data_IF_305378890390
#
_entry.id   IF_305378890390
#
_cell.length_a   1.000
_cell.length_b   1.000
_cell.length_c   1.000
_cell.angle_alpha   90.00
_cell.angle_beta   90.00
_cell.angle_gamma   90.00
#
_symmetry.space_group_name_H-M   'P 1'
#
loop_
_entity.id
_entity.type
_entity.pdbx_description
1 polymer ?
#
# COMPACT_ATOMS: atom_id res chain seq x y z
N UNK A 1 50.65 20.36 59.99
CA UNK A 1 51.30 20.30 58.85
C UNK A 1 50.55 19.97 57.47
N UNK A 2 50.03 20.16 56.82
CA UNK A 2 50.43 21.77 55.99
C UNK A 2 51.21 20.55 54.27
N UNK A 3 50.42 20.78 53.34
CA UNK A 3 50.94 20.77 51.80
C UNK A 3 51.97 19.90 51.34
N UNK A 4 52.26 19.34 50.21
CA UNK A 4 50.65 19.48 48.86
C UNK A 4 51.74 18.64 48.20
N UNK A 5 51.47 17.32 47.14
CA UNK A 5 51.97 17.17 46.38
C UNK A 5 50.52 16.74 44.97
N UNK A 6 50.77 17.60 43.98
CA UNK A 6 50.09 17.53 42.81
C UNK A 6 49.75 15.90 41.97
N UNK A 7 49.04 15.55 41.53
CA UNK A 7 48.77 14.70 40.50
C UNK A 7 47.21 15.14 39.70
N UNK A 8 47.42 15.57 38.84
CA UNK A 8 46.81 15.68 37.73
C UNK A 8 46.07 13.94 37.12
N UNK A 9 45.39 13.85 37.49
CA UNK A 9 44.58 13.00 36.50
C UNK A 9 43.78 13.20 35.23
N UNK A 10 44.15 12.84 34.13
CA UNK A 10 43.39 13.49 33.09
C UNK A 10 42.28 12.19 32.87
N UNK A 11 41.01 13.13 32.75
CA UNK A 11 39.38 12.36 32.68
C UNK A 11 39.50 12.09 30.60
N UNK A 12 39.46 11.44 30.35
CA UNK A 12 39.02 10.40 29.02
C UNK A 12 37.63 10.79 28.53
N UNK A 13 37.38 12.00 27.81
CA UNK A 13 36.01 11.92 27.02
C UNK A 13 35.22 10.83 26.55
N UNK A 14 35.11 9.75 27.21
CA UNK A 14 34.28 8.98 25.79
C UNK A 14 32.84 9.40 25.86
N UNK A 15 32.58 9.75 24.47
CA UNK A 15 31.62 10.31 24.00
C UNK A 15 30.42 9.31 23.80
N UNK A 16 29.45 9.19 25.03
CA UNK A 16 28.19 8.62 24.51
C UNK A 16 26.75 9.37 23.77
N UNK A 17 27.01 8.84 22.22
CA UNK A 17 26.13 9.92 22.23
C UNK A 17 24.88 9.25 22.24
N UNK A 18 24.46 9.52 22.98
CA UNK A 18 22.50 9.87 22.53
C UNK A 18 21.49 8.42 22.51
N UNK A 19 21.39 7.88 24.11
CA UNK A 19 19.96 7.63 23.34
C UNK A 19 19.22 8.81 24.11
N UNK A 20 18.92 9.82 23.11
CA UNK A 20 17.86 10.80 23.02
C UNK A 20 16.56 10.04 22.69
N UNK A 21 15.68 10.44 23.92
CA UNK A 21 13.99 9.95 23.86
C UNK A 21 13.51 10.72 21.98
N UNK A 22 13.26 10.27 21.78
CA UNK A 22 12.34 11.03 20.45
C UNK A 22 10.84 10.81 21.15
N UNK A 23 10.84 11.18 22.11
CA UNK A 23 9.25 11.79 22.78
C UNK A 23 9.33 13.25 22.62
N UNK A 24 8.10 13.54 21.86
CA UNK A 24 7.60 14.13 21.36
C UNK A 24 8.38 15.42 20.64
N UNK A 25 7.95 14.90 19.34
CA UNK A 25 8.41 16.09 18.19
C UNK A 25 8.82 16.05 17.31
N UNK A 26 9.66 14.96 16.77
CA UNK A 26 10.19 14.33 15.73
C UNK A 26 9.10 13.92 14.80
N UNK A 27 8.63 14.40 13.51
CA UNK A 27 8.04 13.59 12.46
C UNK A 27 8.49 12.01 12.43
N UNK A 28 7.47 10.86 12.52
CA UNK A 28 8.06 10.01 12.23
C UNK A 28 8.54 9.98 10.64
N UNK A 29 9.51 9.69 10.20
CA UNK A 29 10.22 8.75 8.74
C UNK A 29 9.31 7.57 8.65
N UNK A 30 8.55 8.01 7.54
CA UNK A 30 8.03 6.53 7.02
C UNK A 30 8.67 6.24 5.78
N UNK A 31 10.22 6.17 5.93
CA UNK A 31 10.56 5.86 4.26
C UNK A 31 9.53 4.64 3.54
N UNK A 32 9.65 4.83 2.62
CA UNK A 32 9.27 3.58 1.31
C UNK A 32 9.95 2.01 1.30
N UNK A 33 10.60 1.61 2.78
CA UNK A 33 11.85 0.97 2.51
C UNK A 33 10.81 -1.02 2.67
N UNK A 34 9.87 -0.76 2.92
CA UNK A 34 9.22 -2.24 2.39
C UNK A 34 7.94 -2.46 1.66
N UNK A 35 7.60 -3.67 1.33
CA UNK A 35 6.65 -4.05 0.61
C UNK A 35 5.47 -5.02 1.24
N UNK A 36 4.87 -5.17 2.05
CA UNK A 36 4.09 -5.75 3.07
C UNK A 36 2.24 -5.84 2.59
N UNK A 37 1.37 -6.74 2.90
CA UNK A 37 0.13 -6.95 2.51
C UNK A 37 -0.21 -7.67 4.08
N UNK A 38 -1.97 -7.66 3.98
CA UNK A 38 -2.70 -8.34 5.02
C UNK A 38 -2.12 -7.12 6.19
N UNK A 39 -3.64 -7.39 6.91
CA UNK A 39 -3.26 -6.38 8.31
C UNK A 39 -4.14 -7.78 9.40
N UNK A 40 -3.83 -8.07 10.41
CA UNK A 40 -4.54 -8.74 11.16
C UNK A 40 -4.27 -8.80 12.91
N UNK A 41 -4.97 -9.00 13.75
CA UNK A 41 -5.19 -8.76 14.93
C UNK A 41 -3.92 -10.36 16.06
N UNK A 42 -3.99 -11.11 14.92
CA UNK A 42 -3.15 -12.15 15.38
C UNK A 42 -2.26 -11.96 14.67
N UNK A 43 -1.20 -11.81 15.85
CA UNK A 43 0.52 -11.76 14.67
C UNK A 43 1.24 -12.87 14.73
N UNK A 44 0.57 -14.02 15.30
CA UNK A 44 0.98 -15.51 14.59
C UNK A 44 0.48 -15.86 13.64
N UNK A 45 -0.53 -15.21 13.18
CA UNK A 45 -1.21 -16.05 11.35
C UNK A 45 0.25 -15.52 10.54
N UNK A 46 1.11 -16.28 9.91
CA UNK A 46 2.00 -16.00 9.13
C UNK A 46 1.85 -15.42 8.33
N UNK A 47 0.55 -15.15 7.16
CA UNK A 47 -0.15 -13.53 6.54
C UNK A 47 0.12 -12.42 7.30
N UNK A 48 -0.10 -12.20 8.40
CA UNK A 48 -0.10 -10.78 9.27
C UNK A 48 1.19 -10.15 8.15
N UNK A 49 1.17 -9.06 7.54
CA UNK A 49 2.03 -8.43 7.29
C UNK A 49 3.05 -8.74 6.70
N UNK A 50 2.58 -10.25 5.87
CA UNK A 50 3.31 -11.13 5.22
C UNK A 50 4.07 -10.39 4.10
N UNK A 51 5.63 -10.00 3.72
CA UNK A 51 6.66 -9.56 3.08
C UNK A 51 6.09 -9.97 1.75
N UNK A 52 6.59 -9.14 0.56
CA UNK A 52 6.69 -9.59 -0.75
C UNK A 52 7.79 -9.11 -1.40
N UNK A 53 8.47 -9.56 -2.41
CA UNK A 53 9.50 -9.28 -2.97
C UNK A 53 9.36 -8.27 -3.30
N UNK A 54 10.57 -7.17 -3.52
CA UNK A 54 10.86 -6.36 -4.14
C UNK A 54 11.61 -6.14 -4.95
N UNK A 55 12.81 -7.41 -5.97
CA UNK A 55 13.12 -7.49 -6.65
C UNK A 55 12.52 -9.06 -7.37
N UNK A 56 12.48 -8.81 -9.07
CA UNK A 56 12.13 -10.01 -9.46
C UNK A 56 13.06 -11.47 -9.14
N UNK A 57 14.51 -10.79 -8.86
CA UNK A 57 15.55 -12.06 -8.26
C UNK A 57 14.65 -12.88 -7.48
N UNK A 58 14.24 -12.06 -6.22
CA UNK A 58 14.02 -12.42 -4.97
C UNK A 58 12.19 -13.09 -5.36
N UNK A 59 11.50 -12.96 -6.05
CA UNK A 59 10.17 -13.44 -6.85
C UNK A 59 10.38 -14.60 -6.96
N UNK A 60 11.53 -15.04 -7.82
CA UNK A 60 11.85 -16.56 -8.57
C UNK A 60 12.26 -17.58 -7.53
N UNK A 61 12.95 -16.84 -6.72
CA UNK A 61 13.91 -17.43 -5.34
C UNK A 61 12.37 -17.87 -4.78
N UNK A 62 11.37 -17.10 -4.11
CA UNK A 62 10.02 -17.27 -3.37
C UNK A 62 9.17 -18.31 -4.46
N UNK A 63 9.59 -18.31 -5.93
CA UNK A 63 8.42 -19.47 -6.52
C UNK A 63 7.69 -18.45 -7.16
N UNK A 64 7.56 -17.04 -7.29
CA UNK A 64 6.67 -16.38 -7.83
C UNK A 64 6.48 -16.93 -9.28
N UNK A 65 5.46 -16.91 -9.75
CA UNK A 65 5.25 -17.34 -11.73
C UNK A 65 4.95 -16.32 -12.49
N UNK A 66 6.02 -15.87 -13.35
CA UNK A 66 5.72 -14.72 -14.33
C UNK A 66 4.67 -14.78 -14.88
N UNK A 67 3.31 -13.89 -15.19
CA UNK A 67 2.23 -13.77 -16.07
C UNK A 67 2.03 -12.67 -16.75
N UNK A 68 2.99 -11.83 -16.82
CA UNK A 68 2.92 -11.04 -17.73
C UNK A 68 4.30 -10.12 -18.16
N UNK A 69 4.59 -9.64 -18.98
CA UNK A 69 5.85 -8.79 -19.41
C UNK A 69 5.51 -7.39 -20.24
N UNK A 70 6.90 -6.72 -19.72
CA UNK A 70 6.72 -5.29 -19.43
C UNK A 70 5.98 -5.36 -21.41
N UNK A 71 5.24 -4.35 -21.88
CA UNK A 71 5.67 -3.73 -22.86
C UNK A 71 4.99 -2.46 -22.51
N UNK A 72 4.86 -1.29 -23.41
CA UNK A 72 4.01 0.10 -23.29
C UNK A 72 2.62 0.06 -23.91
N UNK A 73 2.58 -1.46 -24.91
CA UNK A 73 1.15 -1.58 -25.94
C UNK A 73 0.02 -2.65 -24.74
N UNK A 74 0.79 -2.54 -23.64
CA UNK A 74 -0.19 -3.83 -22.60
C UNK A 74 -0.94 -2.71 -22.10
N UNK A 75 -2.09 -3.39 -21.49
CA UNK A 75 -3.15 -2.93 -20.49
C UNK A 75 -2.72 -2.81 -19.25
N UNK A 76 -0.81 -3.47 -19.32
CA UNK A 76 -0.70 -2.93 -17.59
C UNK A 76 0.75 -3.13 -18.04
N UNK A 77 1.58 -2.14 -17.14
CA UNK A 77 2.94 -1.84 -17.46
C UNK A 77 4.05 -2.85 -16.25
N UNK A 78 4.73 -3.19 -16.85
CA UNK A 78 5.69 -4.01 -15.85
C UNK A 78 5.85 -5.58 -16.25
N UNK A 79 6.60 -6.34 -15.39
CA UNK A 79 6.47 -7.55 -15.75
C UNK A 79 6.26 -8.05 -14.36
N UNK A 80 4.91 -9.21 -14.16
CA UNK A 80 3.72 -9.29 -13.70
C UNK A 80 4.05 -10.55 -13.23
N UNK A 81 4.10 -10.52 -11.55
CA UNK A 81 4.36 -11.89 -10.92
C UNK A 81 3.22 -12.11 -9.88
N UNK A 82 2.96 -14.28 -9.95
CA UNK A 82 1.91 -13.86 -9.06
C UNK A 82 2.61 -14.93 -8.32
N UNK A 83 2.53 -15.48 -6.60
CA UNK A 83 2.96 -16.73 -6.10
C UNK A 83 1.15 -17.70 -5.75
N UNK A 84 1.48 -18.85 -5.38
CA UNK A 84 0.25 -20.07 -6.02
C UNK A 84 -0.78 -19.66 -6.43
N UNK A 85 -0.76 -18.94 -7.74
CA UNK A 85 -1.90 -18.56 -8.18
C UNK A 85 -3.17 -17.66 -7.62
N UNK A 86 -2.66 -16.80 -6.65
CA UNK A 86 -3.22 -15.99 -6.05
C UNK A 86 -3.25 -14.49 -6.46
N UNK A 87 -4.11 -14.44 -6.94
CA UNK A 87 -4.31 -13.20 -7.48
C UNK A 87 -4.84 -12.11 -6.87
N UNK A 88 -4.43 -12.16 -5.53
CA UNK A 88 -5.21 -10.96 -4.94
C UNK A 88 -4.03 -9.78 -4.80
N UNK A 89 -2.31 -10.63 -4.74
CA UNK A 89 -1.37 -9.72 -4.68
C UNK A 89 -0.44 -10.40 -5.74
N UNK A 90 -0.18 -9.29 -6.92
CA UNK A 90 0.26 -9.62 -7.90
C UNK A 90 1.46 -8.44 -7.97
N UNK A 91 2.85 -9.14 -7.56
CA UNK A 91 3.74 -7.63 -7.63
C UNK A 91 4.36 -7.59 -9.36
N UNK A 92 4.84 -6.40 -9.35
CA UNK A 92 5.08 -5.65 -10.50
C UNK A 92 6.70 -4.99 -10.56
N UNK A 93 7.44 -5.51 -11.60
CA UNK A 93 8.96 -5.46 -11.86
C UNK A 93 8.49 -4.58 -13.04
N UNK A 94 10.07 -3.13 -12.97
CA UNK A 94 10.09 -2.47 -13.76
C UNK A 94 11.48 -3.60 -15.26
N UNK A 95 11.42 -2.67 -15.98
CA UNK A 95 12.35 -3.60 -17.15
C UNK A 95 13.86 -4.18 -16.70
N UNK A 96 14.13 -3.64 -15.00
CA UNK A 96 15.55 -3.62 -14.25
C UNK A 96 15.47 -4.72 -13.26
N UNK A 97 14.16 -5.03 -13.12
CA UNK A 97 13.97 -5.99 -11.78
C UNK A 97 13.49 -5.13 -10.64
N UNK A 98 13.61 -4.27 -10.60
CA UNK A 98 12.82 -3.77 -9.20
C UNK A 98 11.47 -3.63 -9.12
N UNK A 99 10.70 -3.43 -7.73
CA UNK A 99 9.56 -3.20 -7.28
C UNK A 99 8.96 -2.16 -8.22
N UNK A 100 8.06 -2.30 -8.93
CA UNK A 100 7.49 -0.89 -10.08
C UNK A 100 5.92 -0.83 -9.37
N UNK A 101 5.44 -1.40 -8.94
CA UNK A 101 4.28 -1.38 -8.15
C UNK A 101 3.53 -2.82 -8.16
N UNK A 102 1.91 -2.66 -7.67
CA UNK A 102 1.20 -3.97 -7.64
C UNK A 102 -0.32 -4.24 -7.72
N UNK A 103 -0.91 -5.20 -8.08
CA UNK A 103 -2.51 -5.30 -8.62
C UNK A 103 -3.18 -6.45 -7.77
N UNK A 104 -4.27 -6.35 -8.06
CA UNK A 104 -5.09 -7.49 -7.69
C UNK A 104 -6.32 -7.98 -8.96
N UNK A 105 -6.12 -9.39 -8.77
CA UNK A 105 -7.28 -9.71 -10.10
C UNK A 105 -8.39 -10.45 -8.86
N UNK A 106 -9.90 -10.05 -9.71
CA UNK A 106 -10.82 -10.34 -9.49
C UNK A 106 -11.68 -11.38 -10.63
N UNK A 107 -12.07 -11.86 -9.78
CA UNK A 107 -13.20 -13.11 -11.05
C UNK A 107 -14.14 -11.96 -11.81
N UNK A 108 -14.46 -12.02 -13.31
CA UNK A 108 -15.79 -11.15 -14.33
C UNK A 108 -16.93 -11.20 -13.71
N UNK A 109 -17.09 -12.20 -12.84
CA UNK A 109 -18.52 -12.67 -12.60
C UNK A 109 -18.69 -12.47 -10.45
N UNK A 110 -17.68 -11.73 -10.13
CA UNK A 110 -17.84 -12.17 -8.18
C UNK A 110 -18.91 -11.43 -7.88
N UNK A 111 -19.72 -12.36 -6.94
CA UNK A 111 -20.64 -12.32 -6.35
C UNK A 111 -20.69 -11.15 -5.22
N UNK A 112 -21.79 -10.12 -5.43
CA UNK A 112 -23.53 -10.07 -6.05
C UNK A 112 -23.56 -9.45 -7.36
N UNK A 113 -22.32 -8.81 -8.05
CA UNK A 113 -22.44 -8.72 -9.74
C UNK A 113 -21.32 -7.50 -9.34
N UNK A 114 -20.14 -7.98 -9.08
CA UNK A 114 -18.83 -6.73 -8.94
C UNK A 114 -17.45 -7.28 -9.78
N UNK A 115 -16.88 -6.69 -10.49
CA UNK A 115 -17.15 -4.66 -10.23
C UNK A 115 -18.35 -4.60 -11.21
N UNK A 116 -18.56 -3.33 -10.33
CA UNK A 116 -20.45 -2.81 -11.50
C UNK A 116 -19.74 -2.45 -12.28
N UNK A 117 -20.97 -1.94 -13.31
CA UNK A 117 -20.76 -1.03 -14.68
C UNK A 117 -19.99 0.19 -14.43
N UNK A 118 -19.76 0.76 -13.45
CA UNK A 118 -19.38 2.20 -13.48
C UNK A 118 -17.84 2.19 -12.79
N UNK A 119 -17.49 0.62 -12.22
CA UNK A 119 -16.17 0.05 -11.81
C UNK A 119 -15.53 -0.36 -13.46
N UNK A 120 -15.87 -0.63 -13.96
CA UNK A 120 -15.60 -1.28 -15.52
C UNK A 120 -14.71 -0.33 -16.08
N UNK A 121 -13.32 -0.46 -16.62
CA UNK A 121 -12.64 0.39 -17.32
C UNK A 121 -11.62 1.45 -16.46
N UNK A 122 -12.24 1.52 -15.26
CA UNK A 122 -12.24 2.74 -14.09
C UNK A 122 -12.46 2.55 -12.88
N UNK A 123 -11.87 1.86 -12.07
CA UNK A 123 -10.73 1.69 -12.37
C UNK A 123 -10.22 0.45 -12.90
N UNK A 124 -10.94 -1.04 -12.84
CA UNK A 124 -10.71 -2.24 -13.32
C UNK A 124 -10.55 -2.47 -14.74
N UNK A 125 -9.12 -2.75 -15.25
CA UNK A 125 -9.10 -3.17 -16.49
C UNK A 125 -9.77 -4.88 -16.95
N UNK A 126 -10.19 -4.86 -18.00
CA UNK A 126 -10.45 -6.33 -18.09
C UNK A 126 -8.93 -6.82 -18.70
N UNK A 127 -8.99 -8.58 -18.35
CA UNK A 127 -7.69 -9.06 -19.45
C UNK A 127 -7.65 -10.71 -19.06
N UNK A 128 -8.26 -11.17 -20.09
CA UNK A 128 -9.01 -12.48 -20.53
C UNK A 128 -10.19 -12.56 -20.04
N UNK A 129 -10.28 -13.53 -19.10
CA UNK A 129 -11.44 -13.24 -18.08
C UNK A 129 -11.66 -13.02 -16.55
N UNK A 130 -10.53 -12.28 -16.40
CA UNK A 130 -10.42 -11.32 -14.69
C UNK A 130 -10.28 -9.67 -15.41
N UNK A 131 -11.04 -8.80 -14.29
CA UNK A 131 -10.42 -7.65 -13.96
C UNK A 131 -9.23 -7.36 -13.03
N UNK A 132 -8.78 -6.44 -13.32
CA UNK A 132 -7.37 -5.94 -12.67
C UNK A 132 -7.38 -4.97 -11.92
N UNK A 133 -7.15 -4.36 -10.89
CA UNK A 133 -7.10 -3.24 -10.57
C UNK A 133 -5.47 -2.83 -10.09
N UNK A 134 -4.96 -1.95 -10.37
CA UNK A 134 -3.15 -1.66 -10.71
C UNK A 134 -2.67 -0.06 -9.91
N UNK A 135 -1.98 -0.59 -9.04
CA UNK A 135 -1.22 0.87 -8.88
C UNK A 135 0.53 0.74 -8.57
N UNK A 136 1.00 1.81 -8.73
CA UNK A 136 2.33 2.04 -9.40
C UNK A 136 3.33 2.58 -8.19
N UNK A 137 4.08 2.23 -8.24
CA UNK A 137 4.74 2.53 -7.03
C UNK A 137 6.05 3.90 -7.55
N UNK A 138 6.24 3.87 -8.76
CA UNK A 138 7.10 5.17 -9.47
C UNK A 138 6.36 5.62 -10.80
N UNK A 139 6.97 6.19 -11.64
CA UNK A 139 6.42 6.66 -12.87
C UNK A 139 6.23 5.98 -13.75
N UNK A 140 5.24 5.82 -14.18
CA UNK A 140 4.53 4.49 -15.06
C UNK A 140 5.10 4.93 -16.50
N UNK A 141 5.72 5.89 -16.95
CA UNK A 141 6.82 5.98 -17.99
C UNK A 141 8.30 5.35 -17.63
N UNK A 142 8.45 5.02 -16.56
CA UNK A 142 9.72 4.58 -16.69
C UNK A 142 10.01 3.26 -16.57
N UNK A 143 8.57 2.64 -16.21
CA UNK A 143 8.73 0.74 -16.09
C UNK A 143 8.87 -0.02 -17.02
N UNK A 144 8.55 0.08 -17.70
CA UNK A 144 8.99 -0.49 -19.22
C UNK A 144 9.63 0.24 -20.41
N UNK A 145 10.29 1.46 -20.11
CA UNK A 145 11.39 1.68 -20.77
C UNK A 145 13.11 2.09 -20.07
N UNK A 146 13.25 2.62 -19.51
CA UNK A 146 14.65 2.50 -18.99
C UNK A 146 14.78 2.03 -17.62
N UNK A 147 13.71 1.73 -16.90
CA UNK A 147 13.50 1.15 -15.59
C UNK A 147 14.18 1.70 -14.47
N UNK A 148 14.33 1.65 -13.02
CA UNK A 148 15.49 1.74 -12.19
C UNK A 148 16.65 1.48 -12.27
N UNK A 149 18.09 2.26 -11.95
CA UNK A 149 18.82 1.94 -11.84
C UNK A 149 18.77 1.25 -10.33
N UNK A 150 20.29 0.53 -10.00
CA UNK A 150 20.39 0.15 -8.89
C UNK A 150 20.53 1.09 -8.07
N UNK A 151 20.88 2.51 -7.80
CA UNK A 151 20.82 4.12 -7.23
C UNK A 151 19.51 4.38 -6.88
N UNK A 152 18.92 4.04 -7.98
CA UNK A 152 17.50 4.97 -7.53
C UNK A 152 17.08 4.13 -7.18
N UNK A 153 17.04 2.75 -7.20
CA UNK A 153 16.17 1.84 -5.94
C UNK A 153 16.66 1.66 -4.94
N UNK A 154 18.20 1.73 -4.52
CA UNK A 154 18.61 2.31 -2.64
C UNK A 154 18.26 3.06 -2.31
N UNK A 155 18.18 4.03 -3.03
CA UNK A 155 17.56 6.09 -2.60
C UNK A 155 16.41 6.05 -2.46
N UNK A 156 15.01 5.45 -3.28
CA UNK A 156 13.50 5.65 -3.38
C UNK A 156 13.24 4.52 -2.41
N UNK A 157 13.71 3.32 -2.35
CA UNK A 157 13.21 1.96 -1.92
C UNK A 157 11.82 1.25 -2.44
N UNK A 158 10.83 0.90 -2.11
CA UNK A 158 9.58 0.51 -3.00
C UNK A 158 9.44 1.97 -4.06
N UNK A 159 9.50 3.18 -4.04
CA UNK A 159 9.07 3.80 -4.80
C UNK A 159 9.05 5.33 -4.10
N UNK A 160 8.45 6.80 -4.96
CA UNK A 160 8.56 7.58 -4.47
C UNK A 160 7.20 8.17 -4.62
N UNK A 161 6.36 7.34 -5.29
CA UNK A 161 4.91 8.30 -5.41
C UNK A 161 3.91 7.13 -5.48
N UNK A 162 2.78 6.87 -5.25
CA UNK A 162 1.72 6.18 -5.60
C UNK A 162 0.64 6.58 -7.08
N UNK A 163 0.89 5.83 -8.01
CA UNK A 163 -0.07 5.93 -9.44
C UNK A 163 -1.31 5.15 -9.45
N UNK A 164 -2.49 5.16 -9.08
CA UNK A 164 -3.39 4.62 -9.76
C UNK A 164 -3.75 4.56 -11.24
N UNK A 165 -3.74 3.30 -11.57
CA UNK A 165 -4.59 3.07 -13.22
C UNK A 165 -5.96 3.35 -12.66
N UNK A 166 -6.64 4.54 -13.25
CA UNK A 166 -7.45 4.76 -13.03
C UNK A 166 -8.08 4.80 -14.75
N UNK A 167 -7.97 3.91 -15.33
CA UNK A 167 -8.40 3.69 -17.07
C UNK A 167 -7.85 2.54 -17.78
N UNK A 168 -7.89 2.60 -18.92
CA UNK A 168 -7.40 1.28 -19.52
C UNK A 168 -5.96 1.68 -20.51
N UNK A 169 -5.49 2.96 -20.19
CA UNK A 169 -4.02 3.40 -20.04
C UNK A 169 -3.25 3.50 -19.45
N UNK A 170 -2.55 2.61 -19.27
CA UNK A 170 -1.43 2.86 -18.15
C UNK A 170 -0.96 3.86 -17.31
N UNK A 171 -0.35 4.51 -18.22
CA UNK A 171 0.34 6.07 -18.62
C UNK A 171 -0.61 7.14 -18.06
N UNK A 172 -1.73 7.05 -18.41
CA UNK A 172 -2.55 8.15 -17.51
C UNK A 172 -3.05 8.00 -16.77
N UNK A 173 -2.15 6.84 -15.37
CA UNK A 173 -2.80 6.78 -14.07
C UNK A 173 -2.18 7.87 -12.95
N UNK A 174 -2.91 8.30 -12.25
CA UNK A 174 -3.75 9.01 -11.39
C UNK A 174 -2.22 9.83 -10.07
N UNK A 175 -1.74 10.91 -9.70
CA UNK A 175 -1.01 10.59 -8.87
C UNK A 175 -1.74 10.23 -7.82
N UNK A 176 -1.10 10.19 -6.79
CA UNK A 176 -2.20 9.95 -4.97
C UNK A 176 -1.34 10.96 -4.65
N UNK A 177 -1.99 11.86 -3.97
CA UNK A 177 -1.04 13.34 -2.61
C UNK A 177 0.28 12.73 -1.93
N UNK A 178 1.27 12.69 -1.96
CA UNK A 178 2.17 11.70 -1.00
C UNK A 178 2.04 12.63 0.43
N UNK A 179 1.49 13.53 0.41
CA UNK A 179 1.18 14.20 1.73
C UNK A 179 0.17 14.53 1.89
N UNK A 180 -0.28 14.33 3.23
CA UNK A 180 -2.00 14.36 3.54
C UNK A 180 -2.44 15.56 3.07
N UNK A 181 -1.57 16.70 3.72
CA UNK A 181 -2.11 18.53 3.49
C UNK A 181 -2.41 18.67 2.42
N UNK A 182 -2.20 17.65 0.98
CA UNK A 182 -2.60 18.03 -0.25
C UNK A 182 -4.08 17.38 -0.27
N UNK A 183 -4.41 16.25 0.57
CA UNK A 183 -5.24 15.64 -0.01
C UNK A 183 -6.95 16.56 -0.21
N UNK A 184 -7.06 17.67 0.65
CA UNK A 184 -7.78 18.67 0.75
C UNK A 184 -8.22 19.39 -0.53
N UNK A 185 -7.36 19.17 -1.52
CA UNK A 185 -7.51 19.19 -2.87
C UNK A 185 -8.06 18.41 -4.29
N UNK A 186 -8.65 17.09 -3.12
CA UNK A 186 -9.14 15.83 -3.91
C UNK A 186 -10.20 15.22 -3.21
N UNK A 187 -11.04 14.56 -4.15
CA UNK A 187 -12.21 13.91 -3.83
C UNK A 187 -11.55 12.74 -2.67
N UNK A 188 -10.69 12.41 -2.31
CA UNK A 188 -10.45 11.25 -1.04
C UNK A 188 -11.25 12.31 0.18
N UNK A 189 -12.25 11.57 0.96
CA UNK A 189 -13.24 11.62 1.92
C UNK A 189 -12.04 11.58 3.23
N UNK A 190 -11.97 12.26 4.34
CA UNK A 190 -11.10 11.58 5.50
C UNK A 190 -12.37 10.74 6.39
N UNK A 191 -11.56 9.12 6.41
CA UNK A 191 -12.54 8.67 7.40
C UNK A 191 -11.63 8.31 8.67
N UNK A 192 -11.19 7.69 9.35
CA UNK A 192 -11.28 7.48 10.75
C UNK A 192 -9.70 6.89 10.80
N UNK A 193 -8.80 7.20 12.10
CA UNK A 193 -7.62 6.31 12.30
C UNK A 193 -8.04 5.07 12.97
N UNK A 194 -7.48 4.20 12.74
CA UNK A 194 -7.42 2.68 13.04
C UNK A 194 -5.72 2.27 13.64
N UNK A 195 -5.47 1.80 14.56
CA UNK A 195 -3.80 1.33 15.00
C UNK A 195 -3.67 0.81 14.23
N UNK A 196 -2.34 0.82 14.05
CA UNK A 196 -1.73 0.07 12.69
C UNK A 196 -2.30 0.26 11.46
N UNK A 197 -3.21 0.84 11.09
CA UNK A 197 -3.02 0.87 9.89
C UNK A 197 -2.88 2.68 9.30
N UNK A 198 -3.43 3.69 10.22
CA UNK A 198 -3.16 5.26 10.13
C UNK A 198 -4.52 5.67 9.72
N UNK A 199 -4.79 6.79 9.27
CA UNK A 199 -5.85 7.54 8.94
C UNK A 199 -6.49 7.29 7.43
N UNK A 200 -7.57 6.54 7.52
CA UNK A 200 -8.10 5.86 5.95
C UNK A 200 -8.80 7.21 5.72
N UNK A 201 -8.58 7.28 3.99
CA UNK A 201 -9.22 8.15 3.22
C UNK A 201 -10.17 7.10 2.07
N UNK A 202 -11.31 7.42 2.19
CA UNK A 202 -12.15 7.06 0.75
C UNK A 202 -12.43 8.07 -0.28
N UNK A 203 -12.51 7.27 -1.52
CA UNK A 203 -12.54 7.92 -2.38
C UNK A 203 -14.09 8.84 -2.46
N UNK A 204 -14.45 9.87 -2.49
CA UNK A 204 -15.70 10.26 -3.14
C UNK A 204 -16.74 9.36 -2.04
N UNK A 205 -16.60 9.78 -1.01
CA UNK A 205 -17.71 8.38 -0.22
C UNK A 205 -18.64 9.78 0.43
N UNK A 206 -20.07 9.18 -0.01
CA UNK A 206 -21.01 9.74 0.72
C UNK A 206 -22.22 8.62 1.53
N UNK A 207 -22.95 9.72 2.62
CA UNK A 207 -23.93 8.79 3.22
C UNK A 207 -24.46 7.90 2.27
N UNK A 208 -25.44 8.93 1.08
CA UNK A 208 -26.43 8.68 0.18
C UNK A 208 -25.94 7.84 -1.48
N UNK A 209 -24.74 7.59 -1.49
CA UNK A 209 -24.17 6.52 -2.52
C UNK A 209 -24.66 5.72 -2.77
N UNK A 210 -24.98 5.02 -4.10
CA UNK A 210 -24.83 3.65 -4.38
C UNK A 210 -24.11 2.93 -4.77
N UNK A 211 -24.06 1.60 -4.39
CA UNK A 211 -23.03 1.11 -4.12
C UNK A 211 -22.07 0.46 -5.53
N UNK A 212 -22.86 0.56 -6.19
CA UNK A 212 -21.94 0.50 -8.02
C UNK A 212 -21.28 1.48 -7.58
N UNK A 213 -21.16 2.71 -6.82
CA UNK A 213 -20.10 3.87 -7.41
C UNK A 213 -18.93 3.48 -6.31
N UNK A 214 -19.29 2.94 -5.09
CA UNK A 214 -18.38 2.70 -4.63
C UNK A 214 -17.11 2.02 -4.61
N UNK A 215 -15.78 3.18 -4.55
CA UNK A 215 -14.46 2.80 -5.23
C UNK A 215 -13.72 1.92 -4.23
N UNK A 216 -13.04 0.85 -5.20
CA UNK A 216 -12.21 0.01 -4.53
C UNK A 216 -11.13 -0.12 -4.00
N UNK A 217 -10.73 1.17 -3.68
CA UNK A 217 -9.63 1.85 -3.06
C UNK A 217 -9.94 2.78 -1.74
N UNK A 218 -9.05 2.56 -0.69
CA UNK A 218 -8.67 3.71 0.08
C UNK A 218 -7.07 3.75 0.80
N UNK A 219 -7.23 5.01 1.21
CA UNK A 219 -5.36 5.49 1.28
C UNK A 219 -5.00 5.48 2.64
N UNK A 220 -3.83 5.31 3.04
CA UNK A 220 -3.59 5.22 4.71
C UNK A 220 -2.60 6.29 5.03
N UNK A 221 -2.64 7.19 5.51
CA UNK A 221 -1.63 8.29 6.33
C UNK A 221 -1.11 8.08 7.90
N UNK A 222 -0.14 8.14 7.97
CA UNK A 222 0.64 8.34 9.21
C UNK A 222 1.48 9.43 9.27
N UNK A 223 2.06 9.68 10.21
CA UNK A 223 3.02 11.26 10.17
C UNK A 223 2.73 12.06 8.84
N UNK A 224 1.61 12.17 8.94
CA UNK A 224 1.49 13.09 7.74
C UNK A 224 1.17 12.91 6.12
N UNK A 225 1.76 11.76 5.97
CA UNK A 225 2.82 11.33 4.57
C UNK A 225 1.60 9.63 4.40
N UNK A 226 1.57 9.33 3.01
CA UNK A 226 1.59 8.00 2.46
C UNK A 226 2.28 6.87 2.97
N UNK A 227 1.58 6.15 3.81
CA UNK A 227 2.30 5.28 4.41
C UNK A 227 2.24 3.43 3.86
N UNK A 228 0.87 3.79 3.57
CA UNK A 228 0.06 2.56 2.76
C UNK A 228 -1.14 3.15 2.38
N UNK A 229 -1.97 1.93 1.94
CA UNK A 229 -2.87 2.03 0.77
C UNK A 229 -4.00 0.36 1.05
N UNK A 230 -4.59 0.31 0.61
CA UNK A 230 -5.55 -0.92 -0.24
C UNK A 230 -6.66 -1.24 -0.44
N UNK A 231 -6.69 -2.44 -0.92
CA UNK A 231 -8.61 -2.49 -2.41
C UNK A 231 -9.10 -2.76 -1.28
N UNK A 232 -10.19 -2.79 -1.58
CA UNK A 232 -11.63 -2.09 -0.88
C UNK A 232 -12.91 -3.17 -1.94
N UNK A 233 -13.15 -4.25 -2.02
CA UNK A 233 -13.63 -4.81 -3.07
C UNK A 233 -15.38 -5.41 -2.59
N UNK A 234 -16.34 -5.45 -2.97
CA UNK A 234 -17.34 -5.95 -2.63
C UNK A 234 -18.10 -7.09 -3.32
N UNK A 235 -17.28 -7.89 -2.42
CA UNK A 235 -17.44 -9.73 -2.80
C UNK A 235 -16.77 -10.15 -1.69
N UNK A 236 -16.89 -11.75 -1.99
CA UNK A 236 -15.84 -12.81 -0.99
C UNK A 236 -14.61 -13.16 -2.22
N UNK A 237 -13.74 -12.54 -1.38
CA UNK A 237 -12.36 -13.31 -2.16
C UNK A 237 -11.58 -14.00 -1.94
N UNK A 238 -11.75 -15.44 -2.22
CA UNK A 238 -10.62 -16.78 -1.41
C UNK A 238 -9.62 -16.35 -1.74
N UNK A 239 -8.73 -15.49 -0.64
CA UNK A 239 -7.17 -15.71 -0.74
C UNK A 239 -7.22 -16.11 1.09
N UNK A 240 -5.90 -16.59 1.31
CA UNK A 240 -5.06 -16.40 2.71
C UNK A 240 -5.00 -14.75 3.06
N UNK A 241 -4.83 -13.76 2.09
CA UNK A 241 -4.30 -12.46 2.52
C UNK A 241 -5.15 -11.62 2.36
N UNK A 242 -6.50 -12.14 1.82
CA UNK A 242 -7.94 -10.72 1.86
C UNK A 242 -8.26 -11.27 3.27
N UNK A 243 -8.34 -9.79 3.61
CA UNK A 243 -9.49 -9.36 4.86
C UNK A 243 -10.88 -9.53 5.25
N UNK A 244 -11.80 -9.81 5.72
CA UNK A 244 -12.73 -10.03 6.00
C UNK A 244 -13.51 -9.08 7.35
N UNK A 245 -13.54 -7.93 6.87
CA UNK A 245 -14.03 -6.92 8.22
C UNK A 245 -15.05 -7.04 8.23
N UNK A 246 -15.70 -7.95 9.70
CA UNK A 246 -17.08 -7.44 10.02
C UNK A 246 -17.73 -6.21 9.71
N UNK A 247 -19.37 -6.33 9.34
CA UNK A 247 -20.19 -5.51 8.80
C UNK A 247 -20.37 -4.22 10.52
N UNK A 248 -20.14 -4.60 11.55
CA UNK A 248 -19.60 -3.57 12.69
C UNK A 248 -18.89 -3.38 13.05
N UNK A 249 -17.62 -2.94 12.33
CA UNK A 249 -16.39 -2.46 12.38
C UNK A 249 -16.16 -1.76 11.26
N UNK A 250 -16.82 -1.76 9.86
CA UNK A 250 -16.77 -0.76 9.31
C UNK A 250 -16.36 1.16 9.68
N UNK A 251 -17.71 1.60 10.60
CA UNK A 251 -17.33 2.67 11.21
C UNK A 251 -16.39 3.13 12.18
N UNK A 252 -15.27 1.87 12.24
CA UNK A 252 -13.98 2.51 12.80
C UNK A 252 -13.12 2.84 11.76
N UNK A 253 -13.00 2.94 10.51
CA UNK A 253 -12.63 2.94 9.41
C UNK A 253 -12.84 4.03 8.63
N UNK A 254 -14.14 3.52 8.44
CA UNK A 254 -15.09 4.83 7.33
C UNK A 254 -16.19 6.45 8.12
N UNK A 255 -15.96 7.61 7.61
CA UNK A 255 -16.68 8.48 7.80
C UNK A 255 -16.54 9.51 6.96
N UNK A 256 -18.35 9.44 6.28
CA UNK A 256 -19.37 8.55 6.58
C UNK A 256 -19.11 7.39 5.91
N UNK A 257 -20.08 6.85 6.59
CA UNK A 257 -20.26 5.46 6.08
C UNK A 257 -21.20 4.91 4.95
N UNK A 258 -21.28 4.46 3.95
CA UNK A 258 -22.40 4.89 2.52
C UNK A 258 -23.73 3.93 3.48
N UNK A 259 -24.43 4.15 3.39
CA UNK A 259 -25.97 3.20 3.95
C UNK A 259 -25.76 2.13 3.10
N UNK A 260 -25.25 1.99 1.79
CA UNK A 260 -25.51 0.64 0.95
C UNK A 260 -24.53 -0.53 1.16
N UNK A 261 -23.29 0.09 2.18
CA UNK A 261 -22.62 -1.25 2.58
C UNK A 261 -23.14 -2.23 3.60
N UNK A 262 -23.73 -1.22 4.39
CA UNK A 262 -24.49 -2.23 5.31
C UNK A 262 -25.53 -3.22 4.88
N UNK A 263 -25.56 -3.41 3.17
CA UNK A 263 -26.46 -4.40 2.49
C UNK A 263 -25.78 -5.19 1.50
N UNK A 264 -24.19 -4.57 1.13
CA UNK A 264 -23.43 -5.26 0.43
C UNK A 264 -22.93 -6.60 0.41
N UNK A 265 -22.98 -7.48 1.47
CA UNK A 265 -22.57 -8.82 2.32
C UNK A 265 -20.89 -8.36 2.45
N UNK A 266 -20.29 -9.38 1.70
CA UNK A 266 -18.58 -9.30 2.12
C UNK A 266 -18.14 -8.15 1.80
N UNK A 267 -17.17 -7.59 2.39
CA UNK A 267 -16.25 -6.71 2.07
C UNK A 267 -14.78 -7.42 1.70
N UNK A 268 -14.48 -7.58 0.82
CA UNK A 268 -12.68 -8.32 1.38
C UNK A 268 -11.85 -6.95 0.72
N UNK A 269 -11.04 -6.61 1.85
CA UNK A 269 -10.08 -5.92 2.21
C UNK A 269 -8.43 -6.27 1.79
N UNK A 270 -7.67 -5.35 1.38
CA UNK A 270 -5.78 -6.18 1.05
C UNK A 270 -5.32 -4.69 1.92
N UNK A 271 -4.60 -4.83 2.96
CA UNK A 271 -3.72 -3.68 3.47
C UNK A 271 -2.74 -4.28 2.63
N UNK A 272 -1.64 -2.74 2.17
CA UNK A 272 -0.57 -2.96 0.89
C UNK A 272 0.24 -1.70 2.03
N UNK A 273 1.58 -2.16 2.44
CA UNK A 273 2.10 -1.10 3.15
C UNK A 273 3.45 -1.12 2.44
N UNK A 274 4.48 0.10 2.18
CA UNK A 274 5.42 0.46 1.92
C UNK A 274 6.16 0.81 2.85
N UNK A 275 5.85 1.22 4.00
CA UNK A 275 7.28 0.92 5.14
C UNK A 275 7.64 -0.55 5.19
N UNK A 276 8.62 -0.50 5.87
CA UNK A 276 8.99 -2.01 6.32
C UNK A 276 8.92 -2.26 7.86
N UNK A 277 8.16 -1.17 8.36
CA UNK A 277 7.67 -1.84 9.87
C UNK A 277 6.47 -1.21 10.28
N UNK A 278 5.39 -1.66 9.35
CA UNK A 278 4.38 -1.04 9.65
C UNK A 278 3.49 -1.24 10.82
N UNK A 279 3.72 -2.61 11.82
CA UNK A 279 3.66 -2.68 13.18
C UNK A 279 3.91 -2.02 14.04
N UNK A 280 4.71 -0.90 13.85
CA UNK A 280 4.97 -0.21 14.91
C UNK A 280 4.27 0.85 14.56
N UNK A 281 3.43 1.27 13.37
CA UNK A 281 2.19 2.30 13.39
C UNK A 281 0.86 2.10 14.09
N UNK A 282 1.16 2.81 15.80
CA UNK A 282 0.29 2.48 16.63
C UNK A 282 -0.45 3.82 16.39
N UNK A 283 -0.37 4.54 16.49
CA UNK A 283 -0.73 6.21 16.59
C UNK A 283 -1.36 6.58 14.73
N UNK A 284 -1.89 7.45 14.96
CA UNK A 284 -2.08 8.40 13.52
C UNK A 284 -2.02 9.42 14.03
N UNK A 285 -0.02 9.96 13.96
CA UNK A 285 0.09 11.11 14.60
C UNK A 285 0.02 11.83 13.22
#
# INVERSE_FOLDING_TARGET
MVLVGLLTLAASLLACHGFILDGFGGGKNHPWDGLKVTWGLNPFNKYNFDNLPRTESDAKHQKFVKIGDCSTTNKFLGRRYVKDNDLSAIVIYDNNGYIAGIQAGIPNDLKPGYPSAFLKNHPFVLDGDKYYITAYFVKPSLICGDGRSANDYSSQGTGTDLYLQNSTNPLAATMIPHQESSINKTDWVKGKCFAAMGVHYWYNTRLDMPCEEFFPMFLLYNGGVLNAFGWAFQGDLISPRVEHPPQNVISQFMDPVPSCLYKAGTLSTLHIYVNGSPQTDLFCT
#
